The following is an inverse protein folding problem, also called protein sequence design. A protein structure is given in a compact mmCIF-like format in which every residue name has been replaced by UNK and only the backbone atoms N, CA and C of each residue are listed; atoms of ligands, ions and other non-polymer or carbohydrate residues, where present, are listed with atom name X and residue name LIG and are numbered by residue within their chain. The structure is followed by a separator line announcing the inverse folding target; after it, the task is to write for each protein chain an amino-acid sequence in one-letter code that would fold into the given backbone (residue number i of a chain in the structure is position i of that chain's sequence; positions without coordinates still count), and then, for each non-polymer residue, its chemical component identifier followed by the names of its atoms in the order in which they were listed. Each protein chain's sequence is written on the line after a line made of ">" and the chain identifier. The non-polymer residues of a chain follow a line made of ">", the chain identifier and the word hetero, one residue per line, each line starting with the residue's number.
data_IF_506653800284
#
_entry.id   IF_506653800284
#
_cell.length_a   1.000
_cell.length_b   1.000
_cell.length_c   1.000
_cell.angle_alpha   90.00
_cell.angle_beta   90.00
_cell.angle_gamma   90.00
#
_symmetry.space_group_name_H-M   'P 1'
#
loop_
_entity.id
_entity.type
_entity.pdbx_description
1 polymer ?
#
# COMPACT_ATOMS: atom_id res chain seq x y z
N UNK A 1 -15.33 24.65 -33.03
CA UNK A 1 -15.30 25.22 -31.69
C UNK A 1 -15.32 23.78 -30.90
N UNK A 2 -14.63 23.28 -30.20
CA UNK A 2 -15.00 22.62 -28.49
C UNK A 2 -15.73 22.68 -27.99
N UNK A 3 -17.35 21.87 -27.73
CA UNK A 3 -18.31 22.17 -27.06
C UNK A 3 -18.50 20.96 -25.90
N UNK A 4 -18.03 21.69 -24.91
CA UNK A 4 -18.30 20.96 -23.10
C UNK A 4 -19.79 20.24 -23.16
N UNK A 5 -20.09 19.24 -23.25
CA UNK A 5 -21.43 18.64 -23.10
C UNK A 5 -21.17 18.27 -21.18
N UNK A 6 -22.59 18.83 -20.87
CA UNK A 6 -22.71 18.46 -19.19
C UNK A 6 -23.09 16.45 -19.35
N UNK A 7 -22.45 15.88 -18.99
CA UNK A 7 -22.58 14.15 -18.71
C UNK A 7 -23.49 13.84 -17.75
N UNK A 8 -23.74 14.28 -16.44
CA UNK A 8 -24.82 14.50 -15.64
C UNK A 8 -24.86 15.10 -14.53
N UNK A 9 -26.22 16.38 -14.19
CA UNK A 9 -26.04 17.17 -12.90
C UNK A 9 -26.48 16.22 -11.74
N UNK A 10 -25.73 16.77 -10.69
CA UNK A 10 -26.31 16.07 -9.49
C UNK A 10 -27.03 17.08 -8.41
N UNK A 11 -27.25 16.62 -7.80
CA UNK A 11 -28.73 17.44 -6.83
C UNK A 11 -28.76 16.75 -5.60
N UNK A 12 -28.09 16.53 -4.51
CA UNK A 12 -27.54 16.41 -3.36
C UNK A 12 -26.18 17.03 -2.17
N UNK A 13 -26.27 16.38 -1.20
CA UNK A 13 -24.70 16.43 -0.59
C UNK A 13 -23.28 15.77 -1.47
N UNK A 14 -22.24 16.80 -1.44
CA UNK A 14 -21.89 16.91 -2.47
C UNK A 14 -19.92 15.68 -2.05
N UNK A 15 -20.23 15.37 -0.68
CA UNK A 15 -19.52 13.77 -0.01
C UNK A 15 -19.83 12.71 -0.93
N UNK A 16 -21.25 12.90 -0.65
CA UNK A 16 -22.07 11.84 -1.56
C UNK A 16 -21.92 11.06 -2.68
N UNK A 17 -22.01 12.07 -3.51
CA UNK A 17 -21.99 12.66 -4.96
C UNK A 17 -20.40 12.06 -5.00
N UNK A 18 -19.62 12.07 -4.83
CA UNK A 18 -18.02 11.95 -4.89
C UNK A 18 -17.85 10.95 -3.99
N UNK A 19 -18.05 10.48 -3.47
CA UNK A 19 -17.94 9.18 -2.79
C UNK A 19 -18.81 7.75 -4.08
N UNK A 20 -20.00 8.08 -4.24
CA UNK A 20 -20.56 7.34 -5.34
C UNK A 20 -19.33 7.39 -6.88
N UNK A 21 -19.16 8.24 -7.30
CA UNK A 21 -18.19 8.69 -8.54
C UNK A 21 -17.27 7.96 -7.89
N UNK A 22 -16.48 7.35 -7.40
CA UNK A 22 -15.54 6.34 -6.54
C UNK A 22 -15.94 5.07 -6.53
N UNK A 23 -17.12 4.70 -6.52
CA UNK A 23 -17.57 3.50 -6.61
C UNK A 23 -18.06 3.06 -5.06
N UNK A 24 -18.02 3.64 -4.00
CA UNK A 24 -18.36 3.86 -2.70
C UNK A 24 -19.50 4.58 -2.44
N UNK A 25 -20.79 3.14 -2.45
CA UNK A 25 -21.66 3.49 -2.28
C UNK A 25 -22.69 3.46 -0.93
N UNK A 26 -22.57 2.34 -0.11
CA UNK A 26 -22.79 1.77 1.17
C UNK A 26 -22.36 2.93 2.21
N UNK A 27 -23.00 3.13 3.31
CA UNK A 27 -22.68 3.60 4.49
C UNK A 27 -21.48 2.79 4.46
N UNK A 28 -20.99 1.87 4.47
CA UNK A 28 -20.18 1.14 5.19
C UNK A 28 -19.13 1.47 4.74
N UNK A 29 -18.99 1.45 3.01
CA UNK A 29 -17.75 1.65 2.81
C UNK A 29 -17.27 3.31 2.78
N UNK A 30 -18.25 3.88 2.80
CA UNK A 30 -18.68 5.28 3.07
C UNK A 30 -17.53 5.42 4.44
N UNK A 31 -17.61 4.58 5.65
CA UNK A 31 -16.71 4.83 6.66
C UNK A 31 -15.70 4.49 6.70
N UNK A 32 -15.50 2.83 6.13
CA UNK A 32 -13.95 2.78 5.70
C UNK A 32 -12.61 3.41 4.96
N UNK A 33 -13.68 4.53 3.89
CA UNK A 33 -13.02 4.81 3.41
C UNK A 33 -12.19 6.12 3.64
N UNK A 34 -13.07 7.43 4.46
CA UNK A 34 -12.89 8.35 5.22
C UNK A 34 -12.17 7.74 6.70
N UNK A 35 -12.44 6.64 7.13
CA UNK A 35 -12.21 6.52 8.45
C UNK A 35 -11.17 4.71 8.12
N UNK A 36 -9.98 4.72 7.23
CA UNK A 36 -9.35 3.67 6.93
C UNK A 36 -8.77 3.38 8.07
N UNK A 37 -8.64 1.95 7.98
CA UNK A 37 -7.63 1.36 9.17
C UNK A 37 -6.36 1.87 9.13
N UNK A 38 -5.77 1.16 10.65
CA UNK A 38 -4.24 1.53 10.69
C UNK A 38 -3.64 1.08 10.09
N UNK A 39 -2.89 1.59 9.27
CA UNK A 39 -1.81 1.01 7.96
C UNK A 39 -0.43 -0.05 8.38
N UNK A 40 -0.64 -0.57 10.26
CA UNK A 40 0.15 -1.18 10.72
C UNK A 40 -0.58 -2.92 10.84
N UNK A 41 -1.98 -2.56 10.81
CA UNK A 41 -3.30 -3.43 11.01
C UNK A 41 -3.08 -4.37 9.23
N UNK A 42 -2.22 -4.04 8.49
CA UNK A 42 -2.60 -4.27 6.96
C UNK A 42 -2.20 -5.85 6.83
N UNK A 43 -2.58 -6.90 6.00
CA UNK A 43 -1.95 -7.86 5.45
C UNK A 43 -2.01 -7.64 4.23
N UNK A 44 -1.10 -8.89 3.58
CA UNK A 44 -0.94 -8.89 2.14
C UNK A 44 -1.74 -9.21 1.44
N UNK A 45 -3.17 -9.79 2.21
CA UNK A 45 -4.23 -9.79 1.51
C UNK A 45 -5.33 -8.61 1.22
N UNK A 46 -4.87 -7.31 1.80
CA UNK A 46 -5.96 -6.40 2.06
C UNK A 46 -5.10 -5.60 0.63
N UNK A 47 -4.13 -5.54 0.22
CA UNK A 47 -3.34 -5.18 -0.53
C UNK A 47 -3.19 -5.90 -2.11
N UNK A 48 -4.25 -7.31 -2.34
CA UNK A 48 -3.76 -7.89 -3.38
C UNK A 48 -3.09 -8.88 -3.63
N UNK A 49 -1.72 -9.07 -2.73
CA UNK A 49 -0.52 -9.67 -2.84
C UNK A 49 -0.36 -10.67 -2.28
N UNK A 50 0.07 -12.02 -3.25
CA UNK A 50 0.23 -13.23 -2.62
C UNK A 50 0.93 -13.20 -1.42
N UNK A 51 0.48 -14.33 -0.73
CA UNK A 51 0.99 -14.66 1.34
C UNK A 51 2.06 -15.28 0.91
N UNK A 52 2.03 -16.10 -0.09
CA UNK A 52 3.09 -17.28 -0.06
C UNK A 52 4.23 -16.80 -1.09
N UNK A 53 4.26 -15.63 -1.89
CA UNK A 53 5.31 -14.68 -2.36
C UNK A 53 6.06 -14.05 -1.22
N UNK A 54 5.47 -13.35 -0.68
CA UNK A 54 5.71 -12.26 0.85
C UNK A 54 6.26 -13.10 1.74
N UNK A 55 6.17 -14.79 2.25
CA UNK A 55 6.79 -15.26 3.33
C UNK A 55 8.17 -15.83 2.49
N UNK A 56 7.90 -16.13 1.29
CA UNK A 56 9.63 -16.82 0.39
C UNK A 56 10.01 -15.60 0.25
N UNK A 57 9.76 -14.47 0.35
CA UNK A 57 10.50 -13.43 -0.20
C UNK A 57 11.50 -12.80 1.43
N UNK A 58 10.54 -12.68 2.27
CA UNK A 58 11.03 -12.48 3.64
C UNK A 58 12.22 -13.84 4.55
N UNK A 59 11.73 -15.06 3.93
CA UNK A 59 12.57 -15.92 4.21
C UNK A 59 13.96 -16.19 3.28
N UNK A 60 13.89 -15.65 2.47
CA UNK A 60 14.98 -15.40 1.44
C UNK A 60 16.23 -14.37 2.26
N UNK A 61 15.40 -13.27 2.31
CA UNK A 61 16.20 -12.40 2.94
C UNK A 61 16.55 -12.66 4.31
N UNK A 62 16.13 -13.20 5.19
CA UNK A 62 16.10 -13.45 7.06
C UNK A 62 17.33 -14.70 6.49
N UNK A 63 17.44 -15.34 5.14
CA UNK A 63 18.25 -16.34 5.29
C UNK A 63 20.17 -15.73 4.63
N UNK A 64 19.47 -14.55 3.86
CA UNK A 64 21.14 -14.08 3.64
C UNK A 64 21.48 -13.07 4.71
N UNK A 65 20.55 -12.91 5.64
CA UNK A 65 21.13 -11.91 6.98
C UNK A 65 21.96 -12.79 7.92
N UNK A 66 21.24 -13.84 7.99
CA UNK A 66 21.60 -14.79 8.73
C UNK A 66 23.02 -15.43 8.42
N UNK A 67 23.69 -15.79 7.27
CA UNK A 67 24.54 -16.06 6.71
C UNK A 67 25.32 -15.32 6.05
N UNK A 68 25.26 -13.84 6.13
CA UNK A 68 26.01 -12.79 6.08
C UNK A 68 26.20 -12.48 4.57
N UNK A 69 25.28 -13.31 3.89
CA UNK A 69 25.23 -12.58 2.48
C UNK A 69 25.39 -11.21 2.01
N UNK A 70 25.84 -10.86 0.98
CA UNK A 70 25.65 -9.50 0.78
C UNK A 70 24.47 -8.97 0.11
N UNK A 71 23.14 -7.61 0.41
CA UNK A 71 22.29 -7.49 0.16
C UNK A 71 22.27 -6.28 -1.07
N UNK A 72 21.89 -6.23 -2.27
CA UNK A 72 21.35 -5.35 -3.06
C UNK A 72 20.34 -4.70 -3.47
N UNK A 73 19.85 -3.40 -2.93
CA UNK A 73 18.06 -3.55 -3.22
C UNK A 73 18.18 -2.51 -4.55
N UNK A 74 17.56 -2.96 -5.60
CA UNK A 74 17.44 -2.43 -6.23
C UNK A 74 15.87 -1.27 -6.69
N UNK A 75 15.76 -0.22 -6.39
CA UNK A 75 14.30 0.91 -6.34
C UNK A 75 14.62 1.74 -7.44
N UNK A 76 13.01 1.94 -8.59
CA UNK A 76 12.89 2.86 -9.04
C UNK A 76 12.75 4.30 -8.61
N UNK A 77 13.21 5.19 -9.51
CA UNK A 77 13.33 6.19 -9.31
C UNK A 77 12.38 7.62 -9.19
N UNK A 78 11.20 6.61 -9.04
CA UNK A 78 10.03 7.46 -8.34
C UNK A 78 10.11 7.82 -7.05
N UNK A 79 8.96 8.71 -5.97
CA UNK A 79 9.22 9.01 -4.80
C UNK A 79 9.08 7.52 -3.95
N UNK A 80 7.64 6.92 -4.34
CA UNK A 80 7.64 5.37 -3.84
C UNK A 80 8.89 4.28 -3.70
N UNK A 81 9.22 4.27 -5.06
CA UNK A 81 10.48 3.41 -5.55
C UNK A 81 11.46 3.44 -4.37
N UNK A 82 11.60 5.18 -4.22
CA UNK A 82 12.72 5.46 -3.50
C UNK A 82 12.89 5.40 -1.94
N UNK A 83 11.37 5.54 -1.54
CA UNK A 83 11.31 5.79 -0.18
C UNK A 83 11.27 3.96 0.17
N UNK A 84 10.51 3.31 -0.63
CA UNK A 84 10.39 1.65 -0.10
C UNK A 84 12.22 1.04 -0.30
N UNK A 85 12.75 1.76 -0.83
CA UNK A 85 14.17 0.72 -1.16
C UNK A 85 14.93 1.37 0.09
N UNK A 86 14.95 2.74 0.95
CA UNK A 86 15.37 3.49 1.54
C UNK A 86 15.00 2.61 3.24
N UNK A 87 13.13 1.95 2.86
CA UNK A 87 13.12 1.36 4.01
C UNK A 87 13.49 0.25 4.35
N UNK A 88 13.39 -0.64 2.89
CA UNK A 88 14.15 -2.33 2.96
C UNK A 88 15.42 -2.23 3.26
N UNK A 89 16.63 -1.34 2.48
CA UNK A 89 18.08 -0.79 2.86
C UNK A 89 18.30 -0.59 4.63
N UNK A 90 17.16 -0.56 5.09
CA UNK A 90 17.49 0.21 6.75
C UNK A 90 18.29 -0.81 7.63
N UNK A 91 18.92 -0.59 8.40
CA UNK A 91 19.50 -1.47 9.82
C UNK A 91 18.40 -2.18 10.18
N UNK A 92 17.35 -1.84 10.38
CA UNK A 92 16.46 -1.90 11.01
C UNK A 92 15.84 -3.30 10.38
N UNK A 93 15.26 -3.28 9.35
CA UNK A 93 14.80 -4.50 8.20
C UNK A 93 16.22 -4.94 7.96
N UNK A 94 17.14 -4.93 7.73
CA UNK A 94 18.32 -5.69 7.66
C UNK A 94 19.34 -6.03 8.56
N UNK A 95 19.22 -5.97 9.29
CA UNK A 95 19.89 -6.54 10.46
C UNK A 95 19.30 -6.54 11.87
N UNK A 96 17.38 -6.56 12.14
CA UNK A 96 17.19 -6.58 13.14
C UNK A 96 16.40 -8.27 12.39
N UNK A 97 16.18 -9.46 13.79
CA UNK A 97 15.38 -10.38 13.74
C UNK A 97 13.49 -9.31 13.70
N UNK A 98 13.00 -9.34 12.92
CA UNK A 98 11.53 -8.29 13.15
C UNK A 98 11.39 -9.12 13.64
N UNK A 99 11.15 -8.78 14.99
CA UNK A 99 10.03 -9.93 16.33
C UNK A 99 10.89 -9.49 17.52
N UNK A 100 10.89 -8.06 18.14
CA UNK A 100 11.10 -7.75 19.61
C UNK A 100 10.57 -6.00 19.71
N UNK A 101 9.26 -5.99 19.59
CA UNK A 101 8.59 -5.15 21.18
C UNK A 101 7.22 -5.40 20.65
#
# INVERSE_FOLDING_TARGET
>A
MKKWEIIKEYTGDLMDILLENRGVATKKEKNVFLNPPDPATLTSKDVGIDKVSVTKAIKRIQNAIKDKESIVVYADYDADGITAGAIISSPWITASPLGKK
#
